data_IF_229733489882
#
_entry.id   IF_229733489882
#
_cell.length_a   1.000
_cell.length_b   1.000
_cell.length_c   1.000
_cell.angle_alpha   90.00
_cell.angle_beta   90.00
_cell.angle_gamma   90.00
#
_symmetry.space_group_name_H-M   'P 1'
#
loop_
_entity.id
_entity.type
_entity.pdbx_description
1 polymer ?
#
# COMPACT_ATOMS: atom_id res chain seq x y z
N UNK A 1 16.71 -10.06 -35.71
CA UNK A 1 18.02 -9.35 -34.62
C UNK A 1 16.50 -9.78 -33.03
N UNK A 2 16.26 -10.59 -32.16
CA UNK A 2 15.53 -11.24 -31.74
C UNK A 2 15.63 -9.65 -30.73
N UNK A 3 14.29 -8.54 -30.05
CA UNK A 3 14.12 -8.41 -28.74
C UNK A 3 14.91 -9.31 -27.67
N UNK A 4 15.29 -9.03 -26.94
CA UNK A 4 15.16 -9.88 -25.56
C UNK A 4 14.15 -9.83 -25.33
N UNK A 5 12.44 -10.62 -24.61
CA UNK A 5 11.54 -9.86 -24.14
C UNK A 5 12.01 -9.83 -22.28
N UNK A 6 12.67 -8.61 -21.53
CA UNK A 6 13.08 -8.77 -20.39
C UNK A 6 11.73 -9.16 -19.49
N UNK A 7 11.90 -10.83 -19.45
CA UNK A 7 10.97 -11.52 -18.31
C UNK A 7 10.73 -10.26 -16.94
N UNK A 8 9.78 -10.23 -16.92
CA UNK A 8 9.23 -8.94 -15.73
C UNK A 8 9.18 -9.74 -14.53
N UNK A 9 9.69 -10.19 -13.51
CA UNK A 9 9.93 -10.78 -12.17
C UNK A 9 8.12 -10.90 -12.03
N UNK A 10 7.65 -12.14 -12.29
CA UNK A 10 6.06 -12.02 -11.55
C UNK A 10 6.47 -11.44 -9.74
N UNK A 11 5.26 -10.41 -9.57
CA UNK A 11 5.17 -10.34 -8.40
C UNK A 11 4.13 -11.48 -7.92
N UNK A 12 4.46 -12.19 -6.63
CA UNK A 12 4.14 -13.05 -5.54
C UNK A 12 2.68 -12.41 -4.65
N UNK A 13 1.70 -12.76 -4.98
CA UNK A 13 0.54 -12.88 -4.41
C UNK A 13 0.00 -14.20 -3.27
N UNK A 14 -0.22 -13.62 -2.06
CA UNK A 14 -0.44 -14.94 -1.28
C UNK A 14 -2.10 -14.15 -1.19
N UNK A 15 -2.83 -15.31 -1.09
CA UNK A 15 -4.82 -15.00 -1.19
C UNK A 15 -4.72 -15.72 0.08
N UNK A 16 -5.11 -14.52 1.52
CA UNK A 16 -6.09 -14.97 2.76
C UNK A 16 -7.45 -15.01 2.79
N UNK A 17 -8.42 -16.23 2.50
CA UNK A 17 -9.67 -15.94 2.55
C UNK A 17 -10.50 -17.44 2.95
N UNK A 18 -11.59 -16.91 3.78
CA UNK A 18 -11.72 -18.20 4.45
C UNK A 18 -13.04 -18.73 3.09
N UNK A 19 -13.47 -17.76 2.06
CA UNK A 19 -14.43 -17.98 0.82
C UNK A 19 -13.10 -19.00 -0.06
N UNK A 20 -13.67 -20.09 -0.03
CA UNK A 20 -12.38 -21.22 -1.22
C UNK A 20 -13.20 -20.52 -2.95
N UNK A 21 -14.42 -20.22 -2.64
CA UNK A 21 -14.85 -19.68 -4.19
C UNK A 21 -14.07 -18.18 -4.29
N UNK A 22 -13.80 -17.15 -3.24
CA UNK A 22 -13.15 -16.15 -3.64
C UNK A 22 -11.54 -16.21 -3.86
N UNK A 23 -11.08 -16.98 -2.96
CA UNK A 23 -9.62 -17.38 -3.33
C UNK A 23 -9.40 -18.10 -4.75
N UNK A 24 -10.64 -19.13 -5.48
CA UNK A 24 -10.50 -19.53 -6.50
C UNK A 24 -10.36 -18.38 -7.34
N UNK A 25 -11.63 -17.32 -7.54
CA UNK A 25 -11.80 -15.97 -8.22
C UNK A 25 -10.61 -14.82 -8.75
N UNK A 26 -9.75 -14.38 -7.10
CA UNK A 26 -8.73 -14.00 -7.21
C UNK A 26 -7.62 -14.76 -7.88
N UNK A 27 -7.51 -16.15 -7.50
CA UNK A 27 -6.37 -16.71 -8.41
C UNK A 27 -6.64 -16.74 -10.01
N UNK A 28 -7.91 -16.76 -10.41
CA UNK A 28 -7.87 -16.96 -12.25
C UNK A 28 -8.16 -15.43 -12.38
N UNK A 29 -8.24 -14.42 -11.68
CA UNK A 29 -8.13 -13.07 -11.61
C UNK A 29 -6.56 -12.58 -12.29
N UNK A 30 -5.90 -12.60 -11.55
CA UNK A 30 -4.76 -12.65 -11.16
C UNK A 30 -3.68 -13.65 -12.11
N UNK A 31 -4.35 -14.75 -13.03
CA UNK A 31 -3.55 -15.80 -13.48
C UNK A 31 -3.30 -14.96 -14.99
N UNK A 32 -4.17 -14.38 -15.17
CA UNK A 32 -4.21 -13.78 -16.59
C UNK A 32 -3.30 -12.82 -16.82
N UNK A 33 -3.05 -12.06 -15.94
CA UNK A 33 -1.57 -11.09 -15.90
C UNK A 33 -0.21 -11.73 -15.99
N UNK A 34 0.45 -10.63 -17.10
CA UNK A 34 1.69 -11.52 -17.12
C UNK A 34 2.72 -11.18 -15.78
N UNK A 35 1.97 -10.22 -14.95
CA UNK A 35 3.65 -9.92 -13.99
C UNK A 35 2.71 -10.17 -12.51
N UNK A 36 1.68 -10.76 -12.35
CA UNK A 36 1.37 -11.63 -11.19
C UNK A 36 0.98 -12.73 -11.28
N UNK A 37 1.33 -13.11 -9.60
CA UNK A 37 1.20 -14.76 -9.33
C UNK A 37 0.62 -14.90 -8.22
N UNK A 38 -0.48 -15.76 -7.77
CA UNK A 38 -0.55 -16.45 -6.60
C UNK A 38 0.27 -17.62 -5.91
N UNK A 39 1.02 -17.49 -5.22
CA UNK A 39 1.72 -18.12 -5.01
C UNK A 39 1.35 -19.12 -3.66
N UNK A 40 0.38 -18.65 -3.12
CA UNK A 40 0.26 -19.19 -1.64
C UNK A 40 -1.60 -19.27 -1.64
N UNK A 41 -2.32 -19.65 -0.62
CA UNK A 41 -3.67 -19.82 -0.32
C UNK A 41 -4.00 -19.73 0.93
N UNK A 42 -4.63 -19.08 1.96
CA UNK A 42 -4.87 -19.28 3.43
C UNK A 42 -5.77 -18.99 3.51
N UNK A 43 -6.39 -19.50 4.91
CA UNK A 43 -7.63 -19.77 5.46
C UNK A 43 -8.21 -19.25 6.95
N UNK A 44 -6.49 -19.10 7.06
CA UNK A 44 -6.20 -18.62 9.14
C UNK A 44 -5.05 -18.31 8.97
N UNK A 45 -4.90 -17.18 10.22
CA UNK A 45 -3.91 -16.60 10.53
C UNK A 45 -2.27 -17.45 10.61
N UNK A 46 -2.39 -18.99 11.01
CA UNK A 46 -1.36 -19.37 10.87
C UNK A 46 -0.97 -20.34 9.58
N UNK A 47 -1.74 -20.31 8.96
CA UNK A 47 -1.38 -20.43 7.38
C UNK A 47 -1.19 -18.83 6.33
N UNK A 48 -1.40 -18.04 6.71
CA UNK A 48 -1.25 -16.54 6.48
C UNK A 48 1.00 -16.21 6.55
N UNK A 49 1.22 -16.56 7.90
CA UNK A 49 2.44 -16.70 8.66
C UNK A 49 3.40 -17.59 7.66
N UNK A 50 2.80 -19.35 7.59
CA UNK A 50 3.52 -20.25 7.12
C UNK A 50 3.98 -19.89 5.34
N UNK A 51 2.82 -18.84 5.04
CA UNK A 51 2.67 -18.61 3.13
C UNK A 51 3.35 -17.79 3.31
N UNK A 52 4.02 -16.49 4.09
CA UNK A 52 4.54 -15.83 4.16
C UNK A 52 6.04 -15.93 4.03
N UNK A 53 6.73 -16.60 5.41
CA UNK A 53 7.71 -16.77 5.61
C UNK A 53 8.27 -17.85 4.42
N UNK A 54 7.48 -18.54 3.66
CA UNK A 54 7.95 -19.90 3.01
C UNK A 54 8.22 -18.89 1.49
N UNK A 55 7.17 -18.35 1.07
CA UNK A 55 6.75 -17.75 -0.64
C UNK A 55 7.47 -16.16 -0.85
N UNK A 56 7.31 -15.70 0.44
CA UNK A 56 7.79 -14.15 0.77
C UNK A 56 7.29 -13.21 -0.34
N UNK A 57 5.88 -13.21 -0.51
CA UNK A 57 4.98 -12.80 -1.15
C UNK A 57 5.13 -11.20 -1.02
N UNK A 58 5.20 -10.52 -2.22
CA UNK A 58 5.41 -9.06 -2.46
C UNK A 58 3.75 -8.37 -2.16
N UNK A 59 3.10 -9.45 -2.01
CA UNK A 59 1.44 -9.22 -1.65
C UNK A 59 0.67 -9.93 -1.22
N UNK A 60 0.18 -9.37 0.25
CA UNK A 60 -1.28 -10.40 0.98
C UNK A 60 -2.64 -9.94 0.31
N UNK A 61 -3.70 -10.34 -0.04
CA UNK A 61 -4.76 -9.93 0.06
C UNK A 61 -5.42 -11.05 1.44
N UNK A 62 -6.15 -10.61 2.37
CA UNK A 62 -5.93 -10.72 4.12
C UNK A 62 -7.32 -10.50 3.89
N UNK A 63 -8.54 -10.95 4.21
CA UNK A 63 -9.78 -10.93 4.80
C UNK A 63 -9.77 -10.61 6.07
N UNK A 64 -10.51 -9.51 6.03
CA UNK A 64 -10.66 -9.18 7.51
C UNK A 64 -11.13 -9.83 8.32
N UNK A 65 -11.61 -10.78 8.89
CA UNK A 65 -12.19 -11.78 9.65
C UNK A 65 -11.07 -12.51 9.88
N UNK A 66 -9.67 -13.13 9.10
CA UNK A 66 -8.45 -13.70 9.12
C UNK A 66 -7.53 -12.57 9.80
N UNK A 67 -7.59 -11.29 9.59
CA UNK A 67 -7.23 -10.23 10.62
C UNK A 67 -7.42 -10.11 11.48
N UNK A 68 -9.15 -10.18 11.94
CA UNK A 68 -9.45 -9.36 13.61
C UNK A 68 -9.07 -10.92 14.32
N UNK A 69 -8.55 -12.63 13.50
CA UNK A 69 -8.15 -13.41 14.41
C UNK A 69 -7.35 -13.95 15.14
N UNK A 70 -6.35 -13.00 14.20
CA UNK A 70 -4.99 -13.21 14.09
C UNK A 70 -4.55 -11.97 14.92
N UNK A 71 -4.98 -11.10 15.34
CA UNK A 71 -5.02 -10.17 16.61
C UNK A 71 -4.46 -9.08 15.21
N UNK A 72 -3.92 -7.66 16.16
CA UNK A 72 -3.16 -6.68 15.80
C UNK A 72 -1.93 -6.49 15.58
N UNK A 73 -1.37 -7.69 16.02
CA UNK A 73 0.32 -7.76 15.65
C UNK A 73 -0.05 -8.59 14.27
N UNK A 74 -0.57 -9.34 13.59
CA UNK A 74 -0.56 -10.14 12.57
C UNK A 74 0.25 -9.58 10.89
N UNK A 75 -0.16 -8.67 10.89
CA UNK A 75 0.42 -7.73 9.46
C UNK A 75 1.84 -7.02 9.67
N UNK A 76 2.43 -7.02 11.44
CA UNK A 76 3.86 -6.71 11.77
C UNK A 76 4.92 -8.11 12.03
N UNK A 77 3.85 -9.50 12.22
CA UNK A 77 4.49 -10.21 12.21
C UNK A 77 4.65 -11.02 10.39
N UNK A 78 3.88 -10.57 9.63
CA UNK A 78 3.74 -11.09 8.21
C UNK A 78 4.87 -9.97 7.53
N UNK A 79 5.11 -8.83 8.23
CA UNK A 79 6.07 -7.69 7.69
C UNK A 79 7.76 -8.16 8.36
N UNK A 80 7.67 -9.00 9.35
CA UNK A 80 8.78 -9.58 9.72
C UNK A 80 9.26 -10.91 9.48
N UNK A 81 8.59 -11.46 8.42
CA UNK A 81 9.32 -12.64 7.96
C UNK A 81 9.15 -12.14 6.42
N UNK A 82 8.65 -11.35 5.89
CA UNK A 82 8.71 -10.57 4.30
C UNK A 82 8.77 -9.08 4.60
N UNK A 83 9.60 -8.81 4.78
CA UNK A 83 9.58 -7.06 4.94
C UNK A 83 9.33 -6.19 3.71
N UNK A 84 9.41 -6.34 2.71
CA UNK A 84 9.03 -6.13 1.53
C UNK A 84 7.20 -6.39 0.96
N UNK A 85 6.98 -7.34 2.21
CA UNK A 85 5.52 -7.76 1.70
C UNK A 85 4.37 -6.19 2.04
N UNK A 86 2.97 -5.93 1.12
CA UNK A 86 2.14 -4.83 1.13
C UNK A 86 1.30 -6.19 1.56
N UNK A 87 0.29 -5.45 2.58
CA UNK A 87 -0.69 -6.20 2.73
C UNK A 87 -2.09 -5.33 2.58
N UNK A 88 -3.35 -5.59 1.89
CA UNK A 88 -4.47 -5.54 1.31
C UNK A 88 -5.01 -5.80 2.05
N UNK A 89 -6.39 -5.41 2.94
CA UNK A 89 -7.46 -6.36 3.93
C UNK A 89 -8.74 -5.99 2.62
N UNK A 90 -9.44 -7.46 2.20
CA UNK A 90 -10.45 -7.49 1.92
C UNK A 90 -11.19 -7.42 2.86
N UNK A 91 -12.38 -6.68 2.82
CA UNK A 91 -13.61 -6.92 3.60
C UNK A 91 -15.44 -6.85 2.76
N UNK A 92 -15.93 -7.46 3.76
CA UNK A 92 -17.47 -7.32 2.53
C UNK A 92 -18.23 -6.11 3.03
N UNK A 93 -18.03 -5.20 4.08
CA UNK A 93 -18.46 -3.94 4.17
C UNK A 93 -17.28 -3.35 5.03
N UNK A 94 -17.25 -1.91 5.04
CA UNK A 94 -16.06 -1.26 5.97
C UNK A 94 -16.81 0.01 5.78
N UNK A 95 -16.77 0.53 7.19
CA UNK A 95 -17.10 1.64 7.32
C UNK A 95 -15.54 2.41 7.69
N UNK A 96 -15.71 3.91 7.59
CA UNK A 96 -14.81 4.31 7.61
C UNK A 96 -13.56 4.13 8.76
N UNK A 97 -14.05 3.99 9.93
CA UNK A 97 -13.42 3.91 10.71
C UNK A 97 -12.80 2.29 11.44
N UNK A 98 -13.50 1.20 10.42
CA UNK A 98 -12.99 -0.02 10.20
C UNK A 98 -11.58 0.16 9.36
N UNK A 99 -11.56 0.86 8.14
CA UNK A 99 -10.86 0.94 7.16
C UNK A 99 -9.55 1.79 7.68
N UNK A 100 -9.43 2.84 8.62
CA UNK A 100 -8.68 3.87 9.35
C UNK A 100 -8.00 2.68 10.16
N UNK A 101 -8.77 1.96 11.24
CA UNK A 101 -8.06 0.79 12.04
C UNK A 101 -6.87 -0.18 11.13
N UNK A 102 -7.31 -0.49 10.31
CA UNK A 102 -7.05 -1.51 9.36
C UNK A 102 -5.19 -1.11 8.84
N UNK A 103 -5.32 0.07 8.57
CA UNK A 103 -4.56 1.09 8.18
C UNK A 103 -3.64 2.09 8.87
N UNK A 104 -3.96 2.19 10.43
CA UNK A 104 -3.09 2.34 11.36
C UNK A 104 -1.99 1.22 11.80
N UNK A 105 -2.75 -0.21 11.52
CA UNK A 105 -2.19 -1.14 12.09
C UNK A 105 -1.06 -1.89 10.65
N UNK A 106 -0.75 -1.12 9.46
CA UNK A 106 -0.05 -1.01 8.71
C UNK A 106 -0.50 -1.85 7.39
N UNK A 107 -1.72 -1.65 7.24
CA UNK A 107 -2.35 -2.57 5.49
C UNK A 107 -2.32 -1.00 4.79
N UNK A 108 -1.37 -1.75 4.20
CA UNK A 108 -0.92 -0.80 2.29
C UNK A 108 -2.55 -0.21 1.93
N UNK A 109 -3.62 -1.40 1.90
CA UNK A 109 -4.78 -0.55 1.50
C UNK A 109 -6.60 -1.54 2.08
N UNK A 110 -7.06 -1.18 1.60
CA UNK A 110 -8.87 -1.85 2.00
C UNK A 110 -9.59 -1.85 0.38
N UNK A 111 -9.65 -2.67 0.15
CA UNK A 111 -10.72 -3.37 -0.88
C UNK A 111 -11.88 -3.96 -0.39
N UNK A 112 -13.13 -3.35 -0.95
CA UNK A 112 -14.51 -4.33 -0.66
C UNK A 112 -14.54 -5.82 -1.82
N UNK A 113 -15.00 -6.91 -1.18
CA UNK A 113 -15.43 -8.02 -1.73
C UNK A 113 -15.81 -7.80 -3.55
N UNK A 114 -17.09 -6.70 -2.83
CA UNK A 114 -17.85 -6.38 -3.55
C UNK A 114 -18.12 -5.40 -4.53
N UNK A 115 -16.54 -5.07 -5.37
CA UNK A 115 -16.05 -4.29 -6.27
C UNK A 115 -16.37 -5.05 -7.49
N UNK A 116 -16.07 -4.09 -8.64
CA UNK A 116 -15.81 -4.72 -10.43
C UNK A 116 -14.07 -5.89 -10.20
N UNK A 117 -14.05 -6.90 -10.38
CA UNK A 117 -13.11 -7.61 -10.10
C UNK A 117 -11.60 -6.89 -10.71
N UNK A 118 -11.70 -6.00 -11.66
CA UNK A 118 -10.65 -5.75 -12.49
C UNK A 118 -10.14 -4.58 -11.49
N UNK A 119 -10.66 -4.08 -10.11
CA UNK A 119 -10.34 -3.13 -9.58
C UNK A 119 -9.27 -3.98 -8.54
N UNK A 120 -9.25 -5.47 -8.17
CA UNK A 120 -8.26 -6.60 -7.58
C UNK A 120 -6.85 -6.08 -7.76
N UNK A 121 -6.47 -6.85 -9.81
CA UNK A 121 -5.66 -6.32 -10.59
C UNK A 121 -5.27 -4.67 -10.49
N UNK A 122 -5.74 -3.58 -10.54
CA UNK A 122 -5.46 -2.33 -10.11
C UNK A 122 -5.14 -2.08 -8.65
N UNK A 123 -5.31 -2.59 -7.81
CA UNK A 123 -4.83 -2.78 -6.59
C UNK A 123 -3.38 -2.85 -6.04
N UNK A 124 -3.82 -4.40 -6.87
CA UNK A 124 -2.41 -5.34 -6.77
C UNK A 124 -1.20 -4.31 -7.37
N UNK A 125 -1.31 -3.86 -8.61
CA UNK A 125 -0.56 -2.91 -9.29
C UNK A 125 -0.21 -1.51 -8.57
N UNK A 126 -0.70 -1.05 -8.12
CA UNK A 126 -0.28 -0.11 -7.57
C UNK A 126 -0.15 0.05 -6.16
N UNK A 127 -0.78 -0.70 -5.07
CA UNK A 127 0.17 -0.84 -3.81
C UNK A 127 1.42 -1.82 -4.02
N UNK A 128 1.78 -2.37 -5.06
CA UNK A 128 2.88 -2.73 -5.01
C UNK A 128 4.12 -1.72 -5.67
N UNK A 129 3.38 -0.79 -6.22
CA UNK A 129 4.26 0.56 -6.53
C UNK A 129 4.27 1.38 -5.38
N UNK A 130 3.75 1.18 -4.32
CA UNK A 130 4.23 1.59 -3.17
C UNK A 130 3.41 2.80 -3.04
N UNK A 131 1.87 2.86 -3.84
CA UNK A 131 0.33 3.58 -3.89
C UNK A 131 -0.50 2.82 -2.88
N UNK A 132 -1.14 3.91 -1.76
CA UNK A 132 -1.99 2.97 -0.85
C UNK A 132 -3.31 3.01 -1.72
N UNK A 133 -4.09 1.79 -1.41
CA UNK A 133 -5.59 1.73 -1.84
C UNK A 133 -6.54 1.77 -0.40
N UNK A 134 -7.53 3.12 -0.89
CA UNK A 134 -8.48 3.69 -0.36
C UNK A 134 -9.38 4.04 -0.47
N UNK A 135 -10.76 3.47 -0.51
CA UNK A 135 -12.27 4.15 -0.90
C UNK A 135 -12.07 5.71 -1.00
N UNK A 136 -12.21 6.55 -2.21
CA UNK A 136 -11.76 7.69 -1.92
C UNK A 136 -12.76 8.78 -1.08
N UNK A 137 -13.74 7.81 -0.60
CA UNK A 137 -14.74 8.73 0.42
C UNK A 137 -14.14 8.78 1.76
N UNK A 138 -13.10 8.07 2.06
CA UNK A 138 -12.30 7.77 3.07
C UNK A 138 -11.36 8.98 3.31
N UNK A 139 -10.70 9.14 2.48
CA UNK A 139 -9.44 10.30 2.54
C UNK A 139 -9.66 11.34 3.35
N UNK A 140 -10.98 12.08 3.53
CA UNK A 140 -11.48 13.66 3.85
C UNK A 140 -11.66 12.83 5.43
N UNK A 141 -11.88 11.78 5.36
CA UNK A 141 -12.66 11.15 6.95
C UNK A 141 -11.42 11.04 7.64
N UNK A 142 -10.37 10.31 7.17
CA UNK A 142 -9.10 9.73 7.82
C UNK A 142 -8.19 11.52 8.27
N UNK A 143 -8.12 12.27 7.11
CA UNK A 143 -7.64 13.52 7.85
C UNK A 143 -8.10 13.99 9.60
N UNK A 144 -9.62 14.15 9.73
CA UNK A 144 -10.18 14.68 10.61
C UNK A 144 -9.96 13.46 11.89
N UNK A 145 -9.43 12.26 11.77
CA UNK A 145 -9.61 11.63 12.69
C UNK A 145 -8.28 11.08 13.05
N UNK A 146 -7.13 11.51 12.43
CA UNK A 146 -6.07 11.84 12.87
C UNK A 146 -5.70 12.88 13.39
N UNK A 147 -6.14 13.69 13.55
CA UNK A 147 -6.40 15.07 14.49
C UNK A 147 -6.77 15.04 15.56
N UNK A 148 -7.61 13.78 15.97
CA UNK A 148 -7.92 13.65 17.25
C UNK A 148 -6.94 12.73 18.02
N UNK A 149 -5.34 11.81 17.52
CA UNK A 149 -4.96 10.91 18.28
C UNK A 149 -3.61 11.59 17.74
N UNK A 150 -2.97 12.25 18.82
CA UNK A 150 -1.56 12.56 18.30
C UNK A 150 -0.58 11.91 18.74
N UNK A 151 -0.35 10.85 19.36
CA UNK A 151 0.33 10.27 20.51
C UNK A 151 1.40 9.21 19.84
N UNK A 152 0.52 8.16 18.32
CA UNK A 152 1.95 6.99 17.71
C UNK A 152 2.93 7.31 16.66
N UNK A 153 3.11 7.98 16.37
CA UNK A 153 4.31 8.32 15.15
C UNK A 153 5.74 8.83 15.79
N UNK A 154 6.55 7.95 14.99
CA UNK A 154 8.05 8.50 15.72
C UNK A 154 8.44 9.04 14.93
N UNK A 155 9.47 10.40 15.61
CA UNK A 155 10.30 11.64 15.36
C UNK A 155 11.23 11.00 14.44
N UNK A 156 12.17 11.24 13.28
CA UNK A 156 12.63 13.07 13.23
C UNK A 156 12.46 13.53 11.90
N UNK A 157 12.05 14.22 12.19
CA UNK A 157 11.73 15.59 11.25
C UNK A 157 12.60 16.53 10.52
N UNK A 158 14.04 16.23 10.88
CA UNK A 158 15.39 17.07 10.68
C UNK A 158 16.21 16.35 10.05
N UNK A 159 15.66 15.20 9.09
CA UNK A 159 16.54 14.67 8.05
C UNK A 159 16.59 13.96 6.48
N UNK A 160 14.64 15.44 6.57
CA UNK A 160 14.38 15.20 4.89
C UNK A 160 15.22 16.36 4.38
N UNK A 161 15.87 16.00 3.55
CA UNK A 161 16.32 16.90 2.18
C UNK A 161 15.25 18.24 1.83
N UNK A 162 15.32 18.89 1.23
CA UNK A 162 14.68 20.21 0.47
C UNK A 162 13.61 19.43 -0.80
N UNK A 163 14.61 18.47 -1.42
CA UNK A 163 14.00 17.82 -2.49
C UNK A 163 12.53 16.65 -2.03
N UNK A 164 13.03 15.83 -0.85
CA UNK A 164 12.49 15.01 -0.53
C UNK A 164 11.30 15.67 0.00
N UNK A 165 11.06 16.50 0.94
CA UNK A 165 10.23 17.46 1.28
C UNK A 165 9.06 18.09 0.12
N UNK A 166 10.10 18.64 -1.09
CA UNK A 166 9.33 19.02 -2.17
C UNK A 166 7.89 17.26 -2.70
N UNK A 167 9.01 16.10 -2.80
CA UNK A 167 7.79 14.93 -3.12
C UNK A 167 6.76 14.96 -2.52
N UNK A 168 6.73 15.19 -0.94
CA UNK A 168 5.68 15.00 -0.04
C UNK A 168 4.59 16.10 -0.16
N UNK A 169 5.30 17.35 -0.36
CA UNK A 169 4.33 18.18 -0.48
C UNK A 169 3.16 17.67 -2.43
N UNK A 170 3.80 17.06 -3.28
CA UNK A 170 3.28 16.70 -4.33
C UNK A 170 2.17 15.53 -3.68
N UNK A 171 2.81 14.46 -3.29
CA UNK A 171 2.19 13.39 -2.03
C UNK A 171 0.42 13.80 -1.58
N UNK A 172 0.96 14.99 -0.77
CA UNK A 172 -0.13 15.40 -0.22
C UNK A 172 -1.45 16.24 -1.26
N UNK A 173 -0.84 16.29 -1.95
CA UNK A 173 -1.38 16.78 -3.09
C UNK A 173 -2.79 15.59 -4.19
N UNK A 174 -2.09 14.50 -3.52
CA UNK A 174 -2.75 13.18 -4.20
C UNK A 174 -1.95 12.60 -5.74
N UNK A 175 -0.93 13.42 -6.42
CA UNK A 175 0.14 13.01 -7.21
C UNK A 175 0.35 12.03 -7.32
N UNK A 176 0.30 10.64 -8.32
CA UNK A 176 1.21 10.16 -8.93
C UNK A 176 2.52 9.94 -9.06
N UNK A 177 3.20 8.94 -9.09
CA UNK A 177 4.25 8.97 -9.46
C UNK A 177 5.21 9.09 -10.79
N UNK A 178 4.24 9.54 -11.86
CA UNK A 178 4.54 9.42 -12.80
C UNK A 178 4.24 10.83 -13.12
N UNK A 179 3.21 11.80 -12.32
CA UNK A 179 2.92 13.06 -12.20
C UNK A 179 3.64 14.15 -11.93
N UNK A 180 4.35 13.37 -10.40
CA UNK A 180 6.39 13.79 -9.65
C UNK A 180 6.77 13.87 -10.83
N UNK A 181 7.19 12.78 -11.69
CA UNK A 181 8.46 12.73 -12.20
C UNK A 181 8.16 13.30 -13.83
N UNK A 182 7.07 14.10 -14.05
CA UNK A 182 7.28 14.42 -15.52
C UNK A 182 7.35 15.87 -14.41
N UNK A 183 6.77 16.76 -13.64
CA UNK A 183 6.81 17.90 -12.98
C UNK A 183 8.46 18.73 -12.71
N UNK A 184 8.74 17.01 -12.22
CA UNK A 184 10.21 17.31 -11.31
C UNK A 184 10.94 16.95 -12.51
N UNK A 185 11.33 16.52 -13.89
CA UNK A 185 11.62 16.31 -14.69
C UNK A 185 13.01 14.75 -14.51
N UNK A 186 12.18 14.16 -13.68
CA UNK A 186 13.08 13.71 -13.69
C UNK A 186 12.31 11.64 -13.95
N UNK A 187 12.84 10.72 -13.90
CA UNK A 187 12.27 9.06 -13.79
C UNK A 187 11.47 9.17 -12.81
N UNK A 188 10.29 8.19 -13.28
CA UNK A 188 9.68 7.84 -12.05
C UNK A 188 10.39 7.08 -11.53
N UNK A 189 11.41 6.17 -11.89
CA UNK A 189 12.05 4.84 -10.79
C UNK A 189 13.07 6.12 -10.14
N UNK A 190 12.87 7.33 -10.42
CA UNK A 190 13.95 8.36 -9.28
C UNK A 190 13.04 8.86 -8.44
N UNK A 191 11.41 9.10 -8.55
CA UNK A 191 10.79 9.49 -7.52
C UNK A 191 10.34 7.93 -6.61
N UNK A 192 10.99 6.36 -7.01
CA UNK A 192 9.91 5.75 -6.45
C UNK A 192 11.49 5.20 -4.75
N UNK A 193 12.57 5.79 -5.19
CA UNK A 193 13.54 6.14 -4.59
C UNK A 193 13.76 7.04 -4.21
N UNK A 194 13.36 8.21 -4.15
CA UNK A 194 13.27 9.33 -3.29
C UNK A 194 11.85 9.00 -2.02
N UNK A 195 10.95 8.26 -2.76
CA UNK A 195 10.24 7.50 -1.53
C UNK A 195 10.66 6.33 -0.66
N UNK A 196 11.37 5.70 -1.11
CA UNK A 196 12.33 4.59 -0.20
C UNK A 196 12.68 5.25 0.73
N UNK A 197 13.69 6.07 0.22
CA UNK A 197 14.90 7.23 1.29
C UNK A 197 13.99 7.67 2.25
N UNK A 198 12.70 8.40 1.89
CA UNK A 198 11.59 9.15 2.69
C UNK A 198 11.55 8.12 3.95
N UNK A 199 10.56 6.98 3.58
CA UNK A 199 10.26 5.35 4.05
C UNK A 199 11.52 5.63 5.53
N UNK A 200 12.34 5.25 5.40
CA UNK A 200 13.51 4.75 6.15
C UNK A 200 13.82 5.90 7.11
N UNK A 201 13.99 6.74 6.07
CA UNK A 201 14.44 7.95 6.94
C UNK A 201 13.22 9.08 8.19
N UNK A 202 12.15 8.39 8.05
CA UNK A 202 10.78 8.91 8.96
C UNK A 202 10.18 7.45 9.64
N UNK A 203 10.67 6.50 9.21
CA UNK A 203 10.08 5.17 9.72
C UNK A 203 9.22 4.68 9.70
N UNK A 204 8.34 5.39 8.17
CA UNK A 204 6.89 4.44 7.90
C UNK A 204 7.17 3.71 6.43
N UNK A 205 6.67 2.91 5.95
CA UNK A 205 6.19 1.95 5.32
C UNK A 205 6.41 1.76 4.19
N UNK A 206 4.91 3.02 3.84
CA UNK A 206 3.91 2.74 2.91
C UNK A 206 4.06 4.64 2.53
N UNK A 207 3.08 4.91 1.37
CA UNK A 207 2.94 6.33 0.78
C UNK A 207 2.03 7.01 1.55
N UNK A 208 1.23 6.29 2.47
CA UNK A 208 0.15 6.49 3.09
C UNK A 208 -0.09 6.91 4.68
N UNK A 209 1.42 5.77 4.80
CA UNK A 209 1.99 6.37 6.45
C UNK A 209 2.47 7.00 6.35
N UNK A 210 3.42 7.89 4.73
CA UNK A 210 4.48 9.16 5.17
C UNK A 210 3.19 10.09 4.45
N UNK A 211 2.21 10.38 4.28
CA UNK A 211 0.71 11.49 4.33
C UNK A 211 0.51 11.30 5.24
N UNK A 212 -0.05 10.22 6.58
CA UNK A 212 -0.38 10.29 7.69
C UNK A 212 0.22 11.27 8.40
N UNK A 213 2.06 10.82 8.37
CA UNK A 213 2.99 11.27 9.17
C UNK A 213 3.42 12.86 8.81
N UNK A 214 3.59 13.00 7.22
CA UNK A 214 3.69 14.49 7.10
C UNK A 214 2.09 15.64 7.78
N UNK A 215 0.71 14.96 7.78
CA UNK A 215 -0.29 15.82 8.63
C UNK A 215 -0.18 15.77 10.19
N UNK A 216 0.69 15.07 10.63
CA UNK A 216 0.44 14.74 11.81
C UNK A 216 1.97 15.53 12.69
N UNK A 217 3.06 15.64 11.96
CA UNK A 217 4.02 15.80 12.45
C UNK A 217 3.77 17.50 11.58
N UNK A 218 2.89 18.18 11.50
CA UNK A 218 2.87 19.60 10.61
C UNK A 218 3.99 19.93 9.83
N UNK A 219 4.52 19.30 8.73
CA UNK A 219 5.78 19.26 8.35
C UNK A 219 5.83 20.42 7.46
N UNK A 220 6.88 21.24 7.43
CA UNK A 220 6.98 22.47 7.07
C UNK A 220 7.36 22.44 5.23
N UNK A 221 6.32 22.27 4.49
CA UNK A 221 6.72 21.54 3.13
C UNK A 221 6.68 22.98 2.44
N UNK A 222 7.49 22.67 1.27
CA UNK A 222 7.55 23.75 -0.26
C UNK A 222 6.08 24.06 -0.85
N UNK A 223 5.89 25.41 -0.71
CA UNK A 223 4.16 25.33 -1.37
C UNK A 223 4.44 24.79 -2.94
N UNK A 224 3.68 24.52 -2.80
CA UNK A 224 3.65 23.62 -4.80
C UNK A 224 2.78 23.95 -5.76
N UNK A 225 2.87 24.39 -6.61
CA UNK A 225 1.95 25.17 -7.45
C UNK A 225 0.78 23.55 -7.92
N UNK A 226 -0.52 23.88 -7.23
CA UNK A 226 -1.68 23.02 -8.10
C UNK A 226 -1.74 23.29 -9.12
N UNK A 227 -1.01 22.98 -10.23
CA UNK A 227 -1.22 22.94 -11.89
C UNK A 227 -1.64 21.20 -11.89
N UNK A 228 -3.26 21.04 -11.65
CA UNK A 228 -3.67 19.66 -12.26
C UNK A 228 -3.16 19.42 -13.59
N UNK A 229 -2.47 18.26 -14.03
CA UNK A 229 -1.62 17.86 -15.11
C UNK A 229 -3.37 17.62 -15.72
N UNK A 230 -3.71 17.85 -16.89
CA UNK A 230 -4.84 17.42 -17.48
C UNK A 230 -5.21 15.66 -17.54
N UNK A 231 -6.21 15.29 -17.16
CA UNK A 231 -6.52 14.15 -17.18
C UNK A 231 -6.15 12.70 -18.21
#
# INVERSE_FOLDING_TARGET
MGAARLVKRKRRVLVADREGIFRLGLKKLFAVEDDLRVVAEAENPAEVLRGAETFRPHLVFIQEEILAEGGSNLISAVRAVAPECKVVVTASSSSDEASLRHVSHGAAGVILKRVDPRLFVKCAHRVAEGEAWIPKKQVSTMAKLLEAHPNNLPRPVDTLTRREKTVISYLMQGWRNREISTHLSISEQTVKNHLHAIYDKVGVYDRLELVLYAIHQRLELPAVQATVPPG
#
